data_IF_994368835215
#
_entry.id   IF_994368835215
#
_cell.length_a   1.000
_cell.length_b   1.000
_cell.length_c   1.000
_cell.angle_alpha   90.00
_cell.angle_beta   90.00
_cell.angle_gamma   90.00
#
_symmetry.space_group_name_H-M   'P 1'
#
loop_
_entity.id
_entity.type
_entity.pdbx_description
1 polymer ?
#
# COMPACT_ATOMS: atom_id res chain seq x y z
N UNK A 1 -12.19 9.98 -28.00
CA UNK A 1 -12.84 11.04 -26.29
C UNK A 1 -11.91 11.70 -26.20
N UNK A 2 -11.51 13.12 -26.16
CA UNK A 2 -10.40 13.49 -25.70
C UNK A 2 -10.98 14.24 -24.40
N UNK A 3 -10.53 13.94 -23.26
CA UNK A 3 -10.99 13.91 -22.03
C UNK A 3 -9.94 15.17 -21.44
N UNK A 4 -10.05 16.55 -21.83
CA UNK A 4 -9.79 17.57 -21.28
C UNK A 4 -8.89 17.82 -19.61
N UNK A 5 -7.82 18.12 -19.14
CA UNK A 5 -7.41 18.03 -18.18
C UNK A 5 -8.46 18.28 -16.86
N UNK A 6 -9.17 19.45 -17.69
CA UNK A 6 -10.23 20.16 -16.55
C UNK A 6 -11.23 19.08 -15.86
N UNK A 7 -11.44 18.49 -17.21
CA UNK A 7 -12.60 17.80 -16.39
C UNK A 7 -12.10 16.05 -15.66
N UNK A 8 -10.81 15.95 -15.87
CA UNK A 8 -10.39 14.77 -15.17
C UNK A 8 -10.22 15.46 -13.38
N UNK A 9 -9.34 16.58 -13.11
CA UNK A 9 -9.54 17.31 -11.91
C UNK A 9 -10.92 17.37 -11.32
N UNK A 10 -12.19 17.77 -11.96
CA UNK A 10 -13.35 17.98 -11.11
C UNK A 10 -13.96 16.88 -10.92
N UNK A 11 -13.75 15.57 -11.48
CA UNK A 11 -13.66 14.48 -11.46
C UNK A 11 -13.35 14.33 -9.91
N UNK A 12 -12.17 14.12 -9.50
CA UNK A 12 -11.28 13.77 -8.50
C UNK A 12 -11.74 14.44 -7.42
N UNK A 13 -12.05 15.97 -7.76
CA UNK A 13 -12.84 17.23 -6.76
C UNK A 13 -13.69 16.75 -6.14
N UNK A 14 -14.65 15.89 -7.12
CA UNK A 14 -15.90 15.43 -6.40
C UNK A 14 -15.90 14.30 -5.66
N UNK A 15 -14.90 13.01 -5.91
CA UNK A 15 -14.72 12.28 -5.56
C UNK A 15 -14.03 12.31 -3.74
N UNK A 16 -13.35 12.54 -3.87
CA UNK A 16 -12.38 13.64 -2.26
C UNK A 16 -13.16 14.49 -2.00
N UNK A 17 -13.61 14.47 -0.31
CA UNK A 17 -14.39 15.77 0.44
C UNK A 17 -12.47 16.60 0.78
N UNK A 18 -12.91 17.52 1.54
CA UNK A 18 -11.70 18.66 1.73
C UNK A 18 -11.26 17.95 3.08
N UNK A 19 -12.11 16.97 4.27
CA UNK A 19 -12.08 16.83 4.99
C UNK A 19 -10.96 15.32 4.75
N UNK A 20 -11.44 14.60 3.72
CA UNK A 20 -10.45 13.80 3.32
C UNK A 20 -9.14 14.04 2.93
N UNK A 21 -8.81 15.12 2.63
CA UNK A 21 -8.17 15.87 1.69
C UNK A 21 -7.28 16.58 3.07
N UNK A 22 -7.49 16.68 3.97
CA UNK A 22 -6.94 17.44 5.23
C UNK A 22 -6.32 15.66 5.86
N UNK A 23 -7.36 14.87 5.95
CA UNK A 23 -6.45 13.43 6.62
C UNK A 23 -5.19 12.91 5.92
N UNK A 24 -5.37 12.75 4.54
CA UNK A 24 -4.79 12.01 4.08
C UNK A 24 -2.92 13.22 3.94
N UNK A 25 -3.67 14.25 4.09
CA UNK A 25 -2.21 15.36 4.12
C UNK A 25 -1.34 15.38 5.38
N UNK A 26 -2.34 15.10 6.40
CA UNK A 26 -1.62 15.02 8.09
C UNK A 26 -0.98 13.91 7.71
N UNK A 27 -1.54 12.97 7.36
CA UNK A 27 -1.35 11.21 7.41
C UNK A 27 0.71 11.36 6.07
N UNK A 28 0.49 11.92 5.64
CA UNK A 28 1.49 11.94 5.06
C UNK A 28 2.47 12.86 4.93
N UNK A 29 2.20 13.92 6.03
CA UNK A 29 3.13 14.79 6.47
C UNK A 29 3.39 15.90 6.05
N UNK A 30 2.25 16.78 4.79
CA UNK A 30 2.20 17.08 3.52
C UNK A 30 1.03 18.60 4.08
N UNK A 31 1.38 19.42 3.10
CA UNK A 31 0.50 20.36 2.82
C UNK A 31 -0.77 19.60 2.11
N UNK A 32 -2.11 20.18 2.40
CA UNK A 32 -3.26 19.62 1.93
C UNK A 32 -2.88 20.08 0.16
N UNK A 33 -2.98 21.00 -0.05
CA UNK A 33 -2.74 21.74 -1.21
C UNK A 33 -1.38 21.12 -2.15
N UNK A 34 -0.59 20.73 -1.29
CA UNK A 34 0.66 20.28 -2.15
C UNK A 34 0.34 18.28 -2.49
N UNK A 35 -0.44 17.92 -1.44
CA UNK A 35 -0.72 16.35 -1.64
C UNK A 35 -1.61 16.28 -2.65
N UNK A 36 -2.58 17.42 -2.74
CA UNK A 36 -3.44 17.63 -3.99
C UNK A 36 -3.27 17.58 -5.19
N UNK A 37 -2.05 18.51 -5.21
CA UNK A 37 -1.32 18.45 -6.80
C UNK A 37 -0.53 17.47 -7.02
N UNK A 38 0.25 16.60 -6.42
CA UNK A 38 0.92 15.32 -6.64
C UNK A 38 0.17 14.82 -6.99
N UNK A 39 -0.80 13.93 -6.07
CA UNK A 39 -1.96 13.12 -6.62
C UNK A 39 -2.62 13.90 -8.01
N UNK A 40 -3.06 14.19 -8.16
CA UNK A 40 -3.17 14.82 -9.30
C UNK A 40 -2.74 14.80 -10.14
N UNK A 41 -1.71 15.48 -10.10
CA UNK A 41 -0.54 15.49 -11.05
C UNK A 41 0.22 13.95 -12.12
N UNK A 42 0.11 13.18 -10.72
CA UNK A 42 0.59 11.48 -11.14
C UNK A 42 -1.07 11.09 -11.40
N UNK A 43 -1.94 11.34 -11.35
CA UNK A 43 -2.87 10.80 -12.27
C UNK A 43 -3.13 11.15 -13.44
N UNK A 44 -2.91 12.52 -13.45
CA UNK A 44 -2.76 13.10 -14.96
C UNK A 44 -1.63 12.45 -15.93
N UNK A 45 -0.61 12.29 -15.23
CA UNK A 45 0.70 11.27 -15.73
C UNK A 45 -0.17 9.85 -16.27
N UNK A 46 -0.56 9.48 -15.82
CA UNK A 46 -1.40 7.71 -16.15
C UNK A 46 -1.93 8.23 -16.80
N UNK A 47 -3.22 9.10 -17.18
CA UNK A 47 -4.12 9.45 -18.14
C UNK A 47 -3.86 9.84 -18.94
N UNK A 48 -2.44 10.08 -19.44
CA UNK A 48 -1.84 10.67 -20.75
C UNK A 48 -0.77 9.96 -21.09
N UNK A 49 -0.38 8.81 -20.48
CA UNK A 49 0.17 7.80 -20.79
C UNK A 49 -0.10 6.54 -21.09
N UNK A 50 -1.21 6.25 -20.16
CA UNK A 50 -2.03 5.00 -20.17
C UNK A 50 -3.52 4.31 -20.55
N UNK A 51 -4.08 5.38 -21.29
CA UNK A 51 -5.26 5.16 -21.86
C UNK A 51 -5.30 4.14 -23.19
N UNK A 52 -4.39 4.23 -23.89
CA UNK A 52 -3.82 2.39 -24.83
C UNK A 52 -3.57 1.41 -23.69
N UNK A 53 -2.46 1.76 -22.41
CA UNK A 53 -2.06 0.32 -21.83
C UNK A 53 -3.05 -0.32 -21.20
N UNK A 54 -4.08 0.28 -20.53
CA UNK A 54 -4.60 0.25 -19.40
C UNK A 54 -5.69 -0.91 -19.69
N UNK A 55 -5.63 -0.99 -20.91
CA UNK A 55 -6.55 -2.21 -21.67
C UNK A 55 -6.00 -3.17 -22.37
N UNK A 56 -4.78 -3.33 -22.08
CA UNK A 56 -4.05 -4.71 -22.44
C UNK A 56 -2.95 -5.61 -21.68
N UNK A 57 -3.62 -5.32 -19.91
CA UNK A 57 -2.27 -5.25 -19.17
C UNK A 57 -3.31 -6.10 -18.01
N UNK A 58 -4.13 -6.85 -17.87
CA UNK A 58 -5.15 -7.27 -16.65
C UNK A 58 -4.17 -8.50 -16.39
N UNK A 59 -3.23 -8.91 -17.16
CA UNK A 59 -1.97 -10.30 -17.02
C UNK A 59 -0.57 -10.19 -17.12
N UNK A 60 -0.36 -8.88 -16.94
CA UNK A 60 1.14 -8.45 -17.18
C UNK A 60 1.96 -7.32 -16.08
N UNK A 61 0.88 -6.48 -15.39
CA UNK A 61 1.54 -5.85 -14.09
C UNK A 61 2.52 -6.35 -13.20
N UNK A 62 3.84 -6.63 -13.86
CA UNK A 62 4.92 -6.73 -13.08
C UNK A 62 4.87 -6.34 -11.55
N UNK A 63 3.98 -6.41 -10.38
CA UNK A 63 4.36 -6.08 -9.04
C UNK A 63 5.36 -5.75 -8.48
N UNK A 64 6.18 -4.94 -8.24
CA UNK A 64 7.41 -3.93 -8.07
C UNK A 64 7.42 -4.37 -6.49
N UNK A 65 8.69 -5.40 -5.81
CA UNK A 65 8.46 -5.07 -4.62
C UNK A 65 10.04 -4.46 -4.37
N UNK A 66 9.51 -3.39 -3.24
CA UNK A 66 11.41 -2.55 -2.83
C UNK A 66 10.83 -2.91 -1.39
N UNK A 67 12.28 -3.49 -0.98
CA UNK A 67 12.64 -3.70 0.52
C UNK A 67 13.25 -2.25 0.94
N UNK A 68 12.73 -1.26 1.88
CA UNK A 68 13.52 -0.48 2.67
C UNK A 68 13.88 -0.51 3.97
N UNK A 69 15.22 0.34 3.83
CA UNK A 69 16.03 0.61 4.70
C UNK A 69 15.48 0.22 6.19
N UNK A 70 16.35 -0.55 7.23
CA UNK A 70 15.87 -0.64 8.65
C UNK A 70 16.08 0.10 9.13
N UNK A 71 15.38 0.68 10.20
CA UNK A 71 15.77 1.70 11.05
C UNK A 71 16.23 0.88 12.48
N UNK A 72 17.46 0.98 12.90
CA UNK A 72 17.94 0.34 13.89
C UNK A 72 17.43 -0.10 15.37
N UNK A 73 16.78 -1.43 15.63
CA UNK A 73 16.14 -1.28 16.80
C UNK A 73 17.34 -1.97 17.60
N UNK A 74 17.54 -1.23 19.12
CA UNK A 74 17.64 -1.61 20.03
C UNK A 74 17.61 -2.61 21.22
N UNK A 75 16.75 -3.26 20.94
CA UNK A 75 15.80 -4.54 21.27
C UNK A 75 16.63 -5.95 20.46
N UNK A 76 17.52 -6.92 20.76
CA UNK A 76 17.87 -7.78 20.45
C UNK A 76 17.01 -8.83 19.75
N UNK A 77 16.01 -8.97 20.48
CA UNK A 77 15.09 -10.42 19.87
C UNK A 77 13.65 -9.66 19.22
N UNK A 78 14.06 -8.57 18.71
CA UNK A 78 12.74 -7.81 17.67
C UNK A 78 13.81 -7.98 15.97
N UNK A 79 13.19 -7.79 15.50
CA UNK A 79 13.30 -7.35 13.83
C UNK A 79 12.28 -6.64 13.11
N UNK A 80 12.62 -5.62 12.36
CA UNK A 80 12.28 -4.61 11.68
C UNK A 80 12.16 -4.81 10.22
N UNK A 81 11.60 -5.36 9.62
CA UNK A 81 11.58 -5.26 7.84
C UNK A 81 10.48 -4.08 7.02
N UNK A 82 10.63 -2.80 6.96
CA UNK A 82 9.73 -2.60 6.01
C UNK A 82 9.42 -2.82 4.47
N UNK A 83 8.53 -2.88 3.65
CA UNK A 83 8.60 -2.71 2.23
C UNK A 83 7.62 -2.33 1.53
N UNK A 84 7.81 -1.95 0.44
CA UNK A 84 6.50 -1.51 -0.40
C UNK A 84 5.56 -2.49 -1.56
N UNK A 85 5.01 -2.63 -1.46
CA UNK A 85 3.93 -3.62 -2.94
C UNK A 85 3.94 -2.13 -3.90
N UNK A 86 3.89 -2.05 -4.97
CA UNK A 86 3.58 -1.32 -5.90
C UNK A 86 2.80 -2.24 -6.49
N UNK A 87 1.23 -1.82 -6.89
CA UNK A 87 0.49 -2.50 -7.74
C UNK A 87 0.23 -1.92 -8.86
N UNK A 88 -0.08 -0.22 -9.09
CA UNK A 88 0.31 0.22 -10.10
C UNK A 88 1.63 1.19 -9.99
N UNK A 89 1.67 2.07 -11.15
CA UNK A 89 2.64 3.19 -11.14
C UNK A 89 2.33 4.02 -9.85
N UNK A 90 1.29 4.84 -9.23
CA UNK A 90 0.94 5.56 -8.57
C UNK A 90 0.19 4.94 -6.86
N UNK A 91 -0.31 3.58 -7.13
CA UNK A 91 -0.89 3.27 -6.07
C UNK A 91 -0.22 1.83 -5.23
N UNK A 92 0.15 2.00 -4.41
CA UNK A 92 0.53 0.79 -3.51
C UNK A 92 0.47 0.74 -1.91
N UNK A 93 1.15 -0.07 -0.96
CA UNK A 93 1.07 -0.59 0.14
C UNK A 93 2.06 -0.27 0.34
N UNK A 94 2.56 0.27 1.27
CA UNK A 94 4.03 0.43 2.67
C UNK A 94 3.32 -0.51 3.70
N UNK A 95 3.91 -1.44 3.96
CA UNK A 95 3.62 -2.01 4.99
C UNK A 95 5.06 -2.53 6.03
N UNK A 96 4.95 -1.82 7.24
CA UNK A 96 5.83 -2.24 8.40
C UNK A 96 5.86 -3.83 8.69
N UNK A 97 6.82 -5.02 9.47
CA UNK A 97 6.74 -6.03 10.16
C UNK A 97 7.73 -5.69 11.07
N UNK A 98 7.04 -5.49 12.24
CA UNK A 98 7.74 -5.48 13.22
C UNK A 98 8.17 -6.59 14.26
N UNK A 99 8.40 -7.81 14.09
CA UNK A 99 8.14 -8.98 14.49
C UNK A 99 9.05 -9.44 16.25
N UNK A 100 8.93 -9.32 17.18
CA UNK A 100 9.70 -10.09 18.10
C UNK A 100 9.30 -11.50 18.51
N UNK A 101 10.27 -12.15 19.30
CA UNK A 101 9.83 -13.58 19.22
C UNK A 101 11.26 -14.33 19.99
N UNK A 102 11.36 -15.10 20.70
CA UNK A 102 12.69 -16.30 20.61
C UNK A 102 12.08 -17.27 19.90
N UNK A 103 11.32 -18.05 18.93
CA UNK A 103 11.02 -19.00 18.30
C UNK A 103 9.37 -19.36 17.39
N UNK A 104 9.20 -20.02 16.66
CA UNK A 104 8.11 -20.37 15.85
C UNK A 104 6.70 -19.72 16.56
N UNK A 105 6.48 -20.48 18.19
CA UNK A 105 5.77 -21.03 18.55
C UNK A 105 5.58 -19.67 19.55
N UNK A 106 6.33 -18.38 19.92
CA UNK A 106 6.38 -17.53 20.78
C UNK A 106 6.96 -16.24 19.74
N UNK A 107 6.23 -15.76 19.08
CA UNK A 107 6.40 -14.41 18.46
C UNK A 107 5.38 -13.40 18.31
N UNK A 108 5.18 -12.70 18.57
CA UNK A 108 4.48 -11.65 18.03
C UNK A 108 5.12 -10.47 16.99
N UNK A 109 3.98 -9.76 15.97
CA UNK A 109 4.08 -9.20 15.51
C UNK A 109 3.28 -7.83 15.02
N UNK A 110 3.66 -6.24 14.95
CA UNK A 110 3.20 -5.35 15.01
C UNK A 110 2.97 -5.11 13.62
N UNK A 111 2.20 -5.31 12.64
CA UNK A 111 2.37 -4.90 11.62
C UNK A 111 1.77 -3.20 11.38
N UNK A 112 1.99 -2.24 10.63
CA UNK A 112 1.76 -0.91 10.35
C UNK A 112 1.50 -1.22 8.41
N UNK A 113 0.07 -1.02 8.38
CA UNK A 113 -0.24 -0.94 6.79
C UNK A 113 -0.42 0.04 6.46
N UNK A 114 -0.43 1.03 5.54
CA UNK A 114 -0.10 2.50 4.86
C UNK A 114 -0.65 2.10 3.33
N UNK A 115 -1.53 2.54 2.74
CA UNK A 115 -2.12 2.61 1.67
C UNK A 115 -1.14 4.04 0.73
N UNK A 116 -0.58 3.93 -0.40
CA UNK A 116 0.74 4.66 -1.08
C UNK A 116 -0.64 5.42 -2.21
N UNK A 117 -0.69 6.24 -2.44
CA UNK A 117 -1.47 7.37 -3.73
C UNK A 117 0.22 8.37 -3.68
N UNK A 118 0.32 8.02 -5.21
CA UNK A 118 1.31 9.06 -5.93
C UNK A 118 3.17 9.23 -4.91
N UNK A 119 3.12 7.92 -4.46
CA UNK A 119 4.25 8.13 -3.47
C UNK A 119 4.21 7.84 -2.11
N UNK A 120 2.96 8.79 -2.22
CA UNK A 120 2.68 9.45 -0.35
C UNK A 120 1.52 8.34 0.68
N UNK A 121 2.16 8.08 1.53
CA UNK A 121 1.22 6.99 2.55
C UNK A 121 0.32 8.13 2.82
N UNK A 122 -0.78 7.52 2.29
CA UNK A 122 -2.13 8.60 2.71
C UNK A 122 -3.38 8.38 3.93
N UNK A 123 -3.04 6.75 4.18
CA UNK A 123 -3.71 5.99 4.98
C UNK A 123 -3.07 4.83 5.45
N UNK A 124 -2.93 5.02 6.77
CA UNK A 124 -2.50 3.98 8.02
C UNK A 124 -3.56 3.35 8.80
N UNK A 125 -3.55 2.31 8.68
CA UNK A 125 -3.83 0.74 10.36
C UNK A 125 -2.56 0.04 10.71
N UNK A 126 -2.70 -0.27 11.80
CA UNK A 126 -1.98 -1.14 12.18
C UNK A 126 -2.80 -2.29 13.01
N UNK A 127 -1.81 -3.16 13.34
CA UNK A 127 -2.84 -4.72 13.99
C UNK A 127 -1.65 -5.56 14.44
N UNK A 128 -1.90 -6.33 15.31
CA UNK A 128 -0.85 -7.03 15.97
C UNK A 128 -1.46 -8.60 15.43
N UNK A 129 -0.67 -9.68 14.71
CA UNK A 129 -0.31 -10.76 14.53
C UNK A 129 0.37 -11.94 15.64
N UNK A 130 0.10 -12.85 16.09
CA UNK A 130 0.61 -14.05 17.16
C UNK A 130 0.21 -15.37 16.51
N UNK A 131 1.05 -16.51 17.31
CA UNK A 131 0.52 -17.89 16.82
C UNK A 131 -0.80 -18.08 16.79
N UNK A 132 -1.45 -17.41 16.95
CA UNK A 132 -3.30 -17.89 17.19
C UNK A 132 -3.55 -17.34 16.12
N UNK A 133 -3.35 -16.08 15.74
CA UNK A 133 -3.88 -14.96 15.09
C UNK A 133 -2.92 -14.63 13.88
N UNK A 134 -2.41 -15.55 12.98
CA UNK A 134 -1.23 -14.89 12.61
C UNK A 134 -1.33 -14.59 10.86
N UNK A 135 -2.53 -14.64 10.71
CA UNK A 135 -3.67 -13.60 9.00
C UNK A 135 -4.67 -12.57 9.85
N UNK A 136 -4.17 -11.61 8.73
CA UNK A 136 -5.57 -10.85 9.23
C UNK A 136 -5.37 -9.74 7.83
N UNK A 137 -6.63 -9.11 7.59
CA UNK A 137 -7.25 -8.67 6.44
C UNK A 137 -8.02 -7.35 6.88
N UNK A 138 -7.53 -6.33 6.08
CA UNK A 138 -7.94 -4.89 5.83
C UNK A 138 -8.34 -4.20 5.09
N UNK A 139 -9.35 -3.39 5.17
CA UNK A 139 -9.76 -2.48 4.26
C UNK A 139 -9.11 -0.86 4.15
N UNK A 140 -8.46 -0.26 3.14
CA UNK A 140 -8.18 1.14 3.56
C UNK A 140 -8.99 1.68 2.49
N UNK A 141 -10.03 2.43 2.61
CA UNK A 141 -11.04 3.32 1.17
C UNK A 141 -10.40 4.74 1.11
N UNK A 142 -10.29 5.58 0.61
CA UNK A 142 -10.42 6.52 0.02
C UNK A 142 -10.81 7.23 -1.61
N UNK A 143 -11.46 8.13 -1.72
CA UNK A 143 -12.42 8.59 -2.51
C UNK A 143 -11.78 8.36 -4.07
N UNK A 144 -10.73 8.29 -4.16
CA UNK A 144 -9.97 8.09 -5.07
C UNK A 144 -8.91 6.65 -5.38
N UNK A 145 -9.06 5.43 -4.34
CA UNK A 145 -8.62 4.82 -4.48
C UNK A 145 -8.94 3.68 -3.10
N UNK A 146 -9.14 2.67 -3.03
CA UNK A 146 -8.85 1.45 -2.29
C UNK A 146 -7.64 0.15 -2.36
N UNK A 147 -7.22 -0.24 -0.73
CA UNK A 147 -6.49 -1.12 -0.46
C UNK A 147 -7.47 -2.52 -0.29
N UNK A 148 -7.68 -3.57 -0.44
CA UNK A 148 -7.39 -4.87 1.03
C UNK A 148 -6.76 -5.31 0.86
N UNK A 149 -6.18 -5.78 1.51
CA UNK A 149 -4.99 -6.56 2.18
C UNK A 149 -5.18 -7.12 3.34
N UNK A 150 -4.47 -8.71 2.89
CA UNK A 150 -4.07 -9.59 3.55
C UNK A 150 -2.72 -9.87 4.04
N UNK A 151 -2.66 -9.68 5.49
CA UNK A 151 -0.80 -9.93 6.24
C UNK A 151 -1.20 -10.94 6.69
N UNK A 152 0.27 -12.40 5.92
CA UNK A 152 0.65 -13.67 6.95
C UNK A 152 1.70 -13.35 7.15
N UNK A 153 1.84 -14.74 8.86
CA UNK A 153 2.82 -14.88 8.52
C UNK A 153 2.88 -16.10 9.20
N UNK A 154 3.68 -16.77 8.07
CA UNK A 154 3.54 -18.17 7.67
C UNK A 154 5.37 -19.04 8.27
N UNK A 155 5.07 -20.44 8.96
CA UNK A 155 6.32 -20.64 9.10
C UNK A 155 6.54 -21.63 7.38
N UNK A 156 8.42 -21.57 7.32
CA UNK A 156 8.77 -22.03 6.02
C UNK A 156 10.40 -22.41 6.55
N UNK A 157 9.79 -23.99 7.65
CA UNK A 157 11.29 -24.24 7.87
C UNK A 157 11.46 -23.73 9.57
N UNK A 158 12.37 -23.42 10.01
CA UNK A 158 12.75 -22.59 10.88
C UNK A 158 12.60 -20.60 10.54
N UNK A 159 11.83 -20.52 9.67
CA UNK A 159 11.88 -19.18 9.57
C UNK A 159 10.29 -18.86 9.42
N UNK A 160 9.77 -17.56 9.76
CA UNK A 160 8.46 -17.06 9.42
C UNK A 160 8.44 -15.89 8.38
N UNK A 161 7.92 -15.89 7.55
CA UNK A 161 7.76 -15.46 6.42
C UNK A 161 6.66 -14.54 6.14
N UNK A 162 6.26 -13.54 5.78
CA UNK A 162 5.65 -12.37 5.35
C UNK A 162 5.05 -12.79 4.01
N UNK A 163 3.94 -13.01 3.83
CA UNK A 163 3.11 -12.77 3.03
C UNK A 163 1.84 -11.91 2.92
N UNK A 164 1.95 -11.06 1.60
CA UNK A 164 1.28 -9.82 1.65
C UNK A 164 0.03 -10.11 0.13
N UNK A 165 -1.00 -10.37 0.74
CA UNK A 165 -2.05 -10.51 -1.00
C UNK A 165 -3.19 -9.84 -1.18
N UNK A 166 -3.46 -9.55 -1.95
CA UNK A 166 -4.75 -8.61 -2.00
C UNK A 166 -5.04 -8.08 -3.27
N UNK A 167 -6.30 -6.84 -3.11
CA UNK A 167 -6.02 -5.89 -4.34
C UNK A 167 -6.00 -4.22 -3.81
N UNK A 168 -5.98 -3.91 -5.10
CA UNK A 168 -5.51 -2.10 -5.02
C UNK A 168 -6.45 -1.98 -6.38
N UNK A 169 -6.88 -0.87 -5.80
CA UNK A 169 -8.05 -0.16 -6.82
C UNK A 169 -8.18 1.32 -7.05
N UNK A 170 -7.68 2.11 -8.16
CA UNK A 170 -7.81 3.83 -8.14
C UNK A 170 -8.96 3.92 -9.28
N UNK A 171 -9.27 4.87 -9.14
CA UNK A 171 -10.45 6.17 -9.88
C UNK A 171 -9.53 6.86 -10.91
N UNK A 172 -9.31 6.88 -12.10
CA UNK A 172 -9.30 7.45 -13.34
C UNK A 172 -9.78 7.02 -14.54
N UNK A 173 -10.95 8.14 -14.51
CA UNK A 173 -12.23 7.72 -15.22
C UNK A 173 -12.81 6.51 -15.42
N UNK A 174 -12.62 5.78 -14.30
CA UNK A 174 -13.40 4.36 -14.25
C UNK A 174 -12.21 3.98 -12.90
N UNK A 175 -13.00 2.87 -12.39
CA UNK A 175 -12.22 1.78 -11.54
C UNK A 175 -11.43 0.72 -12.11
N UNK A 176 -10.02 1.17 -11.98
CA UNK A 176 -9.15 0.21 -12.26
C UNK A 176 -8.43 -0.50 -11.13
N UNK A 177 -7.93 -1.84 -11.44
CA UNK A 177 -8.01 -2.83 -10.09
C UNK A 177 -6.77 -3.66 -10.45
N UNK A 178 -5.84 -4.01 -9.60
CA UNK A 178 -5.10 -5.39 -9.56
C UNK A 178 -5.06 -6.01 -8.70
N UNK A 179 -4.49 -7.24 -8.53
CA UNK A 179 -4.48 -7.88 -7.56
C UNK A 179 -3.03 -8.34 -7.34
N UNK A 180 -2.63 -8.57 -6.09
CA UNK A 180 -0.91 -8.41 -5.64
C UNK A 180 -1.08 -9.73 -4.84
N UNK A 181 0.36 -10.35 -4.91
CA UNK A 181 0.56 -11.53 -4.10
C UNK A 181 2.28 -11.64 -4.11
N UNK A 182 2.58 -11.59 -2.91
CA UNK A 182 4.16 -11.27 -2.50
C UNK A 182 4.78 -11.83 -1.21
N UNK A 183 5.75 -12.46 -1.00
CA UNK A 183 6.09 -12.85 -0.10
C UNK A 183 7.63 -12.13 0.12
N UNK A 184 7.48 -10.92 0.78
CA UNK A 184 8.82 -10.10 0.79
C UNK A 184 9.98 -10.45 1.87
N UNK A 185 9.46 -10.81 2.69
CA UNK A 185 10.60 -11.23 3.61
C UNK A 185 10.18 -12.68 4.36
N UNK A 186 11.40 -13.04 4.83
CA UNK A 186 11.54 -13.92 6.12
C UNK A 186 12.52 -13.54 7.45
N UNK A 187 11.63 -14.21 8.46
CA UNK A 187 12.62 -13.42 9.89
C UNK A 187 13.31 -15.22 10.17
N UNK A 188 14.63 -15.63 10.48
CA UNK A 188 14.72 -16.65 11.29
C UNK A 188 14.95 -16.58 12.71
N UNK A 189 14.74 -17.12 13.55
CA UNK A 189 15.14 -17.12 14.85
C UNK A 189 16.32 -18.07 15.06
#
# INVERSE_FOLDING_TARGET
MEISTSDFRKSIDNSVTEAEWEMMAKEAGLEPALLKDNILTGLEGISQEAYPMIRETEDSHKQALRLLDVPELKDSNCKSQPFEISIYKIIGASVEVNLCGTNLTNWSADVKVCLIIAGSCVLSRSFRLDPHNAETCLTLELGVGWLRICVALRQRGNKLCVRAHGKGCLWVLGWHCANFDVEPVCFAF
#
